data_IF_440395071154
#
_entry.id   IF_440395071154
#
_cell.length_a   1.000
_cell.length_b   1.000
_cell.length_c   1.000
_cell.angle_alpha   90.00
_cell.angle_beta   90.00
_cell.angle_gamma   90.00
#
_symmetry.space_group_name_H-M   'P 1'
#
loop_
_entity.id
_entity.type
_entity.pdbx_description
1 polymer ?
#
# COMPACT_ATOMS: atom_id res chain seq x y z
N UNK A 1 -40.35 -0.55 35.04
CA UNK A 1 -40.00 -0.51 33.60
C UNK A 1 -38.43 -0.72 33.76
N UNK A 2 -38.23 -1.36 33.27
CA UNK A 2 -36.99 -2.66 32.88
C UNK A 2 -35.99 -1.97 32.55
N UNK A 3 -34.80 -2.06 33.25
CA UNK A 3 -33.64 -1.35 32.81
C UNK A 3 -32.92 -2.31 31.47
N UNK A 4 -32.42 -1.69 30.74
CA UNK A 4 -32.19 -2.27 29.08
C UNK A 4 -30.67 -2.09 29.40
N UNK A 5 -30.45 -3.32 29.79
CA UNK A 5 -28.59 -3.93 30.47
C UNK A 5 -27.99 -4.32 28.75
N UNK A 6 -27.28 -3.42 28.64
CA UNK A 6 -26.61 -3.46 26.91
C UNK A 6 -25.33 -3.66 27.55
N UNK A 7 -25.40 -4.93 27.94
CA UNK A 7 -23.67 -5.65 28.15
C UNK A 7 -22.94 -5.67 27.25
N UNK A 8 -21.77 -4.97 27.05
CA UNK A 8 -20.79 -5.16 25.66
C UNK A 8 -20.34 -6.28 25.20
N UNK A 9 -20.86 -6.59 23.70
CA UNK A 9 -21.00 -7.91 23.42
C UNK A 9 -19.19 -7.82 23.14
N UNK A 10 -18.55 -8.74 24.27
CA UNK A 10 -17.25 -9.18 24.39
C UNK A 10 -16.86 -9.87 23.42
N UNK A 11 -16.37 -8.76 21.67
CA UNK A 11 -15.45 -9.04 21.01
C UNK A 11 -14.13 -9.94 20.86
N UNK A 12 -14.78 -11.93 21.56
CA UNK A 12 -14.08 -12.57 21.47
C UNK A 12 -13.35 -13.03 20.49
N UNK A 13 -13.60 -12.66 18.92
CA UNK A 13 -12.48 -12.99 17.97
C UNK A 13 -11.18 -13.00 18.23
N UNK A 14 -10.46 -13.76 18.48
CA UNK A 14 -8.92 -13.85 18.46
C UNK A 14 -8.04 -13.36 17.23
N UNK A 15 -7.74 -11.90 17.79
CA UNK A 15 -6.97 -11.04 17.08
C UNK A 15 -5.89 -12.13 15.89
N UNK A 16 -6.78 -11.98 14.22
CA UNK A 16 -5.18 -12.32 14.04
C UNK A 16 -4.14 -11.49 13.55
N UNK A 17 -2.53 -11.72 13.22
CA UNK A 17 -2.05 -10.92 12.64
C UNK A 17 -1.67 -11.74 10.97
N UNK A 18 -1.82 -10.63 10.47
CA UNK A 18 -2.06 -10.30 9.04
C UNK A 18 -0.75 -9.53 8.20
N UNK A 19 0.32 -10.46 7.83
CA UNK A 19 1.49 -10.27 6.97
C UNK A 19 1.00 -10.12 5.53
N UNK A 20 0.94 -8.94 4.70
CA UNK A 20 0.82 -9.25 3.46
C UNK A 20 1.61 -8.91 2.71
N UNK A 21 2.14 -10.03 1.64
CA UNK A 21 3.73 -9.75 1.14
C UNK A 21 3.48 -9.12 -0.07
N UNK A 22 4.07 -8.04 -0.84
CA UNK A 22 3.93 -7.30 -1.84
C UNK A 22 4.28 -6.08 -2.26
N UNK A 23 4.36 -5.96 -3.39
CA UNK A 23 4.42 -3.99 -4.26
C UNK A 23 3.31 -2.53 -3.11
N UNK A 24 3.68 -1.98 -3.04
CA UNK A 24 3.49 -0.57 -2.33
C UNK A 24 3.71 0.55 -3.71
N UNK A 25 2.97 1.47 -4.25
CA UNK A 25 3.04 2.01 -4.73
C UNK A 25 2.54 3.41 -4.93
N UNK A 26 3.24 4.15 -5.64
CA UNK A 26 2.80 5.74 -5.63
C UNK A 26 2.18 6.00 -6.61
N UNK A 27 0.67 6.39 -6.02
CA UNK A 27 -0.01 6.65 -7.47
C UNK A 27 -0.37 7.77 -7.68
N UNK A 28 -0.48 8.90 -8.77
CA UNK A 28 -0.28 10.15 -9.23
C UNK A 28 -1.91 10.01 -9.95
N UNK A 29 -2.97 10.50 -9.24
CA UNK A 29 -4.23 9.96 -9.79
C UNK A 29 -4.62 11.59 -10.65
N UNK A 30 -4.73 11.74 -11.86
CA UNK A 30 -5.38 12.76 -12.72
C UNK A 30 -6.49 12.86 -13.27
N UNK A 31 -7.84 13.31 -12.27
CA UNK A 31 -8.87 13.85 -12.87
C UNK A 31 -9.22 14.59 -13.99
N UNK A 32 -10.11 14.20 -15.11
CA UNK A 32 -9.70 14.72 -16.17
C UNK A 32 -11.35 15.00 -16.67
N UNK A 33 -11.75 15.74 -17.42
CA UNK A 33 -13.11 15.77 -17.89
C UNK A 33 -13.69 14.65 -18.89
N UNK A 34 -13.03 14.11 -19.71
CA UNK A 34 -12.94 12.85 -20.52
C UNK A 34 -11.52 12.66 -20.64
N UNK A 35 -11.48 11.22 -21.35
CA UNK A 35 -10.30 11.03 -21.96
C UNK A 35 -9.72 11.55 -23.07
N UNK A 36 -8.37 12.02 -22.79
CA UNK A 36 -7.41 12.56 -24.09
C UNK A 36 -7.39 11.67 -25.62
N UNK A 37 -7.54 12.10 -26.62
CA UNK A 37 -7.11 12.13 -27.48
C UNK A 37 -5.52 11.60 -27.55
N UNK A 38 -5.54 10.80 -28.34
CA UNK A 38 -4.11 10.47 -29.06
C UNK A 38 -3.13 11.70 -29.42
N UNK A 39 -2.03 12.02 -28.97
CA UNK A 39 -1.25 13.22 -29.77
C UNK A 39 -2.24 14.64 -29.24
N UNK A 40 -2.89 14.49 -28.23
CA UNK A 40 -3.84 15.86 -27.52
C UNK A 40 -3.15 16.11 -26.33
N UNK A 41 -2.89 17.66 -26.35
CA UNK A 41 -2.58 18.23 -24.32
C UNK A 41 -3.76 18.49 -23.72
N UNK A 42 -4.36 17.99 -22.40
CA UNK A 42 -5.28 18.36 -21.89
C UNK A 42 -4.87 19.15 -20.34
N UNK A 43 -5.47 20.12 -19.56
CA UNK A 43 -5.44 19.92 -18.18
C UNK A 43 -6.44 19.00 -17.65
N UNK A 44 -5.17 18.63 -15.87
CA UNK A 44 -6.32 17.94 -14.92
C UNK A 44 -6.91 18.93 -14.69
N UNK A 45 -8.36 18.29 -14.08
CA UNK A 45 -9.13 19.04 -13.32
C UNK A 45 -8.78 19.30 -11.89
N UNK A 46 -8.10 17.86 -11.25
CA UNK A 46 -7.46 17.75 -10.03
C UNK A 46 -6.49 16.62 -9.98
N UNK A 47 -5.12 16.67 -9.34
CA UNK A 47 -4.24 15.89 -9.30
C UNK A 47 -4.04 15.25 -7.52
N UNK A 48 -4.13 14.02 -7.29
CA UNK A 48 -3.97 13.51 -6.22
C UNK A 48 -2.72 12.38 -6.18
N UNK A 49 -2.00 12.71 -5.10
CA UNK A 49 -0.77 11.52 -4.80
C UNK A 49 -1.46 10.74 -3.66
N UNK A 50 -1.50 9.19 -3.57
CA UNK A 50 -1.52 8.93 -3.14
C UNK A 50 -0.91 7.30 -2.90
N UNK A 51 -1.14 6.41 -1.91
CA UNK A 51 -0.44 5.04 -2.12
C UNK A 51 -1.28 3.76 -2.74
N UNK A 52 -1.08 3.32 -3.18
CA UNK A 52 -1.46 2.40 -4.26
C UNK A 52 -0.86 1.27 -3.92
N UNK A 53 -0.97 0.04 -5.49
CA UNK A 53 -0.89 -1.46 -5.12
C UNK A 53 -1.76 -2.15 -4.27
N UNK A 54 -1.77 -3.37 -4.79
CA UNK A 54 -2.94 -4.05 -4.59
C UNK A 54 -2.75 -4.25 -2.82
N UNK A 55 -1.51 -4.78 -2.61
CA UNK A 55 -1.23 -5.25 -0.77
C UNK A 55 -1.01 -3.90 -0.13
N UNK A 56 -0.94 -2.51 -0.41
CA UNK A 56 -0.96 -1.75 0.09
C UNK A 56 -2.07 -1.15 0.44
N UNK A 57 -3.35 -1.19 -0.46
CA UNK A 57 -4.50 -1.02 -0.45
C UNK A 57 -5.29 -1.98 0.53
N UNK A 58 -5.02 -3.54 0.20
CA UNK A 58 -5.50 -4.27 1.20
C UNK A 58 -4.90 -4.06 2.54
N UNK A 59 -4.16 -4.08 2.68
CA UNK A 59 -3.30 -3.81 3.95
C UNK A 59 -3.70 -2.58 5.18
N UNK A 60 -4.13 -1.47 3.94
CA UNK A 60 -4.81 -0.31 5.09
C UNK A 60 -6.35 -0.64 5.11
N UNK A 61 -7.21 -1.56 4.09
CA UNK A 61 -8.91 -1.98 4.43
C UNK A 61 -8.84 -2.78 5.95
N UNK A 62 -7.74 -3.59 5.50
CA UNK A 62 -7.84 -4.72 6.47
C UNK A 62 -7.34 -4.03 8.10
N UNK A 63 -6.83 -3.27 8.06
CA UNK A 63 -6.74 -2.55 9.43
C UNK A 63 -7.88 -1.74 9.55
N UNK A 64 -8.64 -1.25 8.97
CA UNK A 64 -9.72 -0.35 9.00
C UNK A 64 -10.80 -1.55 9.76
N UNK A 65 -10.43 -2.97 9.10
CA UNK A 65 -11.65 -3.64 10.14
C UNK A 65 -11.80 -4.11 11.47
N UNK A 66 -10.25 -3.71 11.68
CA UNK A 66 -10.21 -4.54 12.87
C UNK A 66 -9.66 -5.45 13.47
N UNK A 67 -9.69 -6.08 12.22
CA UNK A 67 -10.12 -7.51 11.89
C UNK A 67 -8.46 -8.33 12.87
N UNK A 68 -7.78 -7.16 13.14
CA UNK A 68 -6.49 -7.88 14.27
C UNK A 68 -5.16 -7.14 13.48
N UNK A 69 -3.68 -7.52 14.02
CA UNK A 69 -2.82 -6.51 13.22
C UNK A 69 -2.07 -7.06 12.43
N UNK A 70 -1.92 -6.15 11.26
CA UNK A 70 -2.19 -5.91 10.17
C UNK A 70 -0.38 -5.40 9.55
N UNK A 71 0.53 -6.12 9.16
CA UNK A 71 1.77 -5.54 8.55
C UNK A 71 1.96 -5.98 7.21
N UNK A 72 2.90 -4.93 6.51
CA UNK A 72 3.34 -4.78 5.02
C UNK A 72 4.64 -5.54 4.86
N UNK A 73 4.90 -6.73 4.12
CA UNK A 73 6.21 -7.19 3.66
C UNK A 73 6.55 -6.81 2.45
N UNK A 74 7.50 -6.51 1.90
CA UNK A 74 8.09 -5.89 1.05
C UNK A 74 9.15 -5.49 0.44
N UNK A 75 9.67 -4.54 -0.60
CA UNK A 75 11.34 -3.95 -0.87
C UNK A 75 10.92 -2.66 -1.16
N UNK A 76 11.97 -2.44 -0.56
CA UNK A 76 12.30 -0.14 -0.53
C UNK A 76 13.52 0.14 -1.53
N UNK A 77 14.20 1.05 -2.09
CA UNK A 77 14.99 1.37 -2.44
C UNK A 77 15.79 2.02 -1.04
N UNK A 78 17.30 1.37 -1.19
CA UNK A 78 17.88 1.83 0.20
C UNK A 78 18.15 3.41 -0.11
N UNK A 79 18.60 3.69 -0.99
CA UNK A 79 19.12 5.14 -1.61
C UNK A 79 17.14 5.92 -2.63
N UNK A 80 16.31 5.91 -1.59
CA UNK A 80 15.21 6.59 -1.86
C UNK A 80 15.28 7.94 -1.94
N UNK A 81 15.19 8.57 -3.52
CA UNK A 81 14.67 9.73 -3.68
C UNK A 81 13.48 10.67 -3.20
N UNK A 82 13.30 12.11 -3.31
CA UNK A 82 12.09 12.67 -3.21
C UNK A 82 12.04 12.51 -2.02
N UNK A 83 11.95 11.56 -0.94
CA UNK A 83 11.33 11.16 0.15
C UNK A 83 9.84 10.26 -0.38
N UNK A 84 9.89 9.40 -1.31
CA UNK A 84 9.43 8.95 -1.91
C UNK A 84 9.56 7.10 -1.46
N UNK A 85 10.31 7.04 -0.84
CA UNK A 85 9.88 5.92 0.96
C UNK A 85 9.22 6.03 1.90
N UNK A 86 9.61 7.53 2.27
CA UNK A 86 8.72 8.13 3.48
C UNK A 86 7.56 7.86 3.06
N UNK A 87 6.84 8.81 2.16
CA UNK A 87 5.33 8.88 1.65
C UNK A 87 4.89 7.43 1.93
N UNK A 88 5.69 6.32 0.95
CA UNK A 88 4.95 5.14 1.03
C UNK A 88 5.03 4.37 2.70
N UNK A 89 6.12 4.07 3.20
CA UNK A 89 5.57 3.79 4.38
C UNK A 89 5.11 4.57 5.54
N UNK A 90 5.06 6.06 5.35
CA UNK A 90 4.08 7.33 6.22
C UNK A 90 2.35 6.85 6.11
N UNK A 91 2.27 6.63 4.68
CA UNK A 91 0.96 6.57 4.26
C UNK A 91 0.13 5.31 4.80
N UNK A 92 1.54 4.18 4.61
CA UNK A 92 0.69 2.75 5.49
C UNK A 92 0.72 2.89 7.17
N UNK A 93 1.66 3.30 7.55
CA UNK A 93 1.89 4.07 9.05
C UNK A 93 0.29 4.44 9.55
N UNK A 94 0.01 5.76 8.89
CA UNK A 94 -0.70 6.49 9.10
C UNK A 94 -2.37 5.45 8.94
N UNK A 95 -2.68 4.16 8.75
CA UNK A 95 -3.79 3.55 8.37
C UNK A 95 -3.29 2.59 9.60
N UNK A 96 -2.44 2.17 10.46
CA UNK A 96 -1.93 1.38 11.73
C UNK A 96 -1.41 0.13 10.77
N UNK A 97 -0.39 0.19 9.51
CA UNK A 97 0.25 -0.78 9.02
C UNK A 97 1.58 -1.06 9.72
N UNK A 98 2.00 -2.13 10.18
CA UNK A 98 3.47 -2.43 9.96
C UNK A 98 4.31 -2.27 8.98
N UNK A 99 5.33 -1.77 9.65
CA UNK A 99 6.21 -1.59 8.29
C UNK A 99 7.94 -2.25 8.26
N UNK A 100 7.95 -3.06 9.33
CA UNK A 100 9.48 -2.86 9.83
C UNK A 100 9.79 -3.90 9.06
N UNK A 101 9.17 -4.76 9.04
CA UNK A 101 9.49 -6.11 8.28
C UNK A 101 9.69 -6.03 6.56
N UNK A 102 10.46 -4.99 6.19
CA UNK A 102 10.96 -4.74 4.52
C UNK A 102 12.26 -4.84 4.22
N UNK A 103 12.13 -5.20 3.66
CA UNK A 103 13.66 -5.25 2.17
C UNK A 103 14.33 -3.64 2.01
N UNK A 104 15.64 -3.47 2.05
CA UNK A 104 15.95 -2.56 1.25
C UNK A 104 16.62 -2.91 0.70
N UNK A 105 16.53 -2.17 -0.81
CA UNK A 105 17.92 -2.58 -1.93
C UNK A 105 18.12 -1.46 -2.75
N UNK A 106 19.85 -1.45 -2.39
CA UNK A 106 20.81 -0.91 -3.31
C UNK A 106 20.27 -0.58 -4.80
N UNK A 107 20.56 0.14 -5.55
CA UNK A 107 20.81 0.05 -6.63
C UNK A 107 21.12 1.47 -7.85
N UNK A 108 21.34 1.40 -9.09
CA UNK A 108 21.41 2.64 -9.76
C UNK A 108 20.23 2.97 -10.53
N UNK A 109 19.40 4.07 -10.14
CA UNK A 109 18.59 4.57 -10.77
C UNK A 109 17.00 3.93 -10.45
N UNK A 110 16.86 3.39 -9.58
CA UNK A 110 15.89 2.62 -8.60
C UNK A 110 15.09 3.52 -8.12
N UNK A 111 13.85 3.39 -7.96
CA UNK A 111 12.66 4.11 -6.85
C UNK A 111 11.90 3.53 -6.22
N UNK A 112 10.66 3.74 -5.64
CA UNK A 112 9.28 3.27 -5.54
C UNK A 112 8.72 3.25 -6.84
N UNK A 113 7.85 1.94 -6.81
CA UNK A 113 6.98 2.01 -7.73
C UNK A 113 5.70 3.13 -7.96
N UNK A 114 5.70 3.66 -8.73
CA UNK A 114 4.65 4.97 -9.54
C UNK A 114 3.59 3.96 -10.13
N UNK A 115 2.86 4.81 -10.42
CA UNK A 115 1.83 4.70 -11.40
C UNK A 115 0.69 5.85 -11.68
N UNK A 116 0.85 6.41 -12.72
CA UNK A 116 0.09 7.24 -13.15
C UNK A 116 -1.39 7.20 -14.01
N UNK A 117 -2.26 7.45 -13.42
CA UNK A 117 -3.53 7.18 -12.99
C UNK A 117 -4.26 8.20 -14.04
N UNK A 118 -4.97 8.31 -15.24
CA UNK A 118 -5.97 9.03 -15.64
C UNK A 118 -7.25 8.41 -15.40
N UNK A 119 -8.75 9.54 -14.35
CA UNK A 119 -9.36 8.68 -13.70
C UNK A 119 -11.14 10.13 -14.56
N UNK A 120 -11.28 9.47 -15.40
CA UNK A 120 -12.52 10.31 -16.06
C UNK A 120 -13.46 10.45 -15.43
N UNK A 121 -13.85 12.05 -15.37
CA UNK A 121 -15.16 12.00 -14.94
C UNK A 121 -16.59 11.90 -16.26
N UNK A 122 -16.61 12.11 -17.05
CA UNK A 122 -17.54 11.74 -17.82
C UNK A 122 -17.95 10.03 -17.92
N UNK A 123 -16.97 9.07 -17.51
CA UNK A 123 -17.29 7.60 -17.65
C UNK A 123 -17.28 7.45 -16.23
N UNK A 124 -16.38 8.01 -15.48
CA UNK A 124 -16.10 6.85 -14.09
C UNK A 124 -15.42 6.26 -14.48
N UNK A 125 -14.34 5.55 -15.32
CA UNK A 125 -13.37 4.68 -15.75
C UNK A 125 -12.20 5.37 -15.78
N UNK A 126 -10.93 4.75 -15.31
CA UNK A 126 -9.30 5.09 -15.35
C UNK A 126 -9.02 3.87 -16.06
N UNK A 127 -7.53 4.58 -16.68
CA UNK A 127 -6.36 3.99 -17.05
C UNK A 127 -5.23 4.17 -16.44
N UNK A 128 -4.24 3.40 -16.08
CA UNK A 128 -3.26 3.03 -15.01
C UNK A 128 -1.68 2.75 -15.82
N UNK A 129 -1.05 3.45 -15.54
CA UNK A 129 -0.04 2.70 -15.90
C UNK A 129 1.23 2.93 -15.43
N UNK A 130 1.45 1.53 -14.99
CA UNK A 130 2.23 1.21 -13.63
C UNK A 130 4.08 1.25 -14.39
N UNK A 131 4.67 1.61 -13.39
CA UNK A 131 6.27 1.49 -13.87
C UNK A 131 6.66 1.13 -11.85
N UNK A 132 7.68 -0.19 -12.87
CA UNK A 132 8.45 -0.58 -11.36
C UNK A 132 9.54 -0.29 -11.01
N UNK A 133 10.09 1.00 -11.59
CA UNK A 133 11.13 2.06 -11.20
C UNK A 133 12.42 1.31 -11.04
N UNK A 134 12.78 -0.14 -11.37
CA UNK A 134 13.77 -0.60 -11.33
C UNK A 134 13.99 -1.66 -9.64
N UNK A 135 12.73 -1.64 -9.65
CA UNK A 135 12.53 -1.85 -7.81
C UNK A 135 12.21 -3.37 -8.13
N UNK A 136 12.97 -4.68 -7.36
CA UNK A 136 13.08 -5.87 -7.73
C UNK A 136 11.81 -5.97 -6.82
N UNK A 137 10.90 -7.75 -7.22
CA UNK A 137 10.04 -8.13 -5.86
C UNK A 137 11.06 -8.25 -4.80
N UNK A 138 10.22 -9.14 -3.80
CA UNK A 138 10.92 -9.47 -2.85
C UNK A 138 10.95 -10.91 -3.27
N UNK A 139 12.77 -11.40 -2.95
CA UNK A 139 12.84 -12.74 -3.16
C UNK A 139 12.85 -13.73 -2.23
N UNK A 140 12.58 -14.74 -2.51
CA UNK A 140 12.10 -16.07 -1.40
C UNK A 140 12.77 -16.64 -0.58
N UNK A 141 14.36 -16.61 -1.08
CA UNK A 141 15.33 -16.12 -0.18
C UNK A 141 15.43 -15.29 0.78
N UNK A 142 15.18 -14.11 0.61
CA UNK A 142 15.02 -13.36 1.82
C UNK A 142 13.90 -13.38 2.57
N UNK A 143 12.78 -13.53 2.07
CA UNK A 143 12.06 -14.13 2.60
C UNK A 143 11.89 -15.32 3.57
N UNK A 144 12.79 -16.13 3.24
CA UNK A 144 13.27 -17.39 4.06
C UNK A 144 13.89 -16.84 5.14
N UNK A 145 14.67 -16.44 4.81
CA UNK A 145 15.93 -15.92 6.20
C UNK A 145 15.54 -14.61 6.47
N UNK A 146 14.81 -13.77 6.57
CA UNK A 146 14.79 -12.68 7.51
C UNK A 146 13.31 -12.49 7.65
N UNK A 147 12.16 -12.96 6.89
CA UNK A 147 11.12 -12.43 7.29
C UNK A 147 10.08 -13.56 8.10
N UNK A 148 10.37 -14.68 7.58
CA UNK A 148 9.72 -16.09 8.07
C UNK A 148 10.12 -16.34 9.37
N UNK A 149 11.18 -16.29 9.62
CA UNK A 149 11.74 -16.84 11.22
C UNK A 149 11.33 -16.01 12.12
N UNK A 150 11.45 -14.75 11.81
CA UNK A 150 10.38 -13.25 12.53
C UNK A 150 9.24 -13.59 13.25
N UNK A 151 8.37 -14.04 12.08
CA UNK A 151 6.93 -14.35 11.95
C UNK A 151 6.40 -15.03 13.23
N UNK A 152 7.24 -16.33 12.80
CA UNK A 152 7.18 -17.53 13.77
C UNK A 152 7.77 -17.34 15.35
N UNK A 153 8.61 -16.38 14.98
CA UNK A 153 8.71 -16.45 16.69
C UNK A 153 7.95 -14.99 17.47
N UNK A 154 7.70 -14.10 16.74
CA UNK A 154 6.05 -13.16 17.40
C UNK A 154 5.09 -13.91 17.43
N UNK A 155 4.62 -15.20 16.70
CA UNK A 155 2.99 -15.85 16.63
C UNK A 155 3.78 -17.16 16.33
N UNK A 156 3.85 -17.75 17.74
CA UNK A 156 4.10 -19.51 18.05
C UNK A 156 3.07 -20.42 17.47
#
# INVERSE_FOLDING_TARGET
DAGHDTAPMSDSRAKCHFALVGGVYIDEIHEVAAYPSEDSAIRAASVQRRRGGNVGNSAAVLSQLDAGSVEWVGVVPANGGDGAVAFALDSLHAYNVRTERHERVQGEAIGMPTSMILSSRATGSRTIVSSRRGLRELCAEYFSREVLPAFVREHP
#
